data_IF_744967945686
#
_entry.id   IF_744967945686
#
_cell.length_a   1.000
_cell.length_b   1.000
_cell.length_c   1.000
_cell.angle_alpha   90.00
_cell.angle_beta   90.00
_cell.angle_gamma   90.00
#
_symmetry.space_group_name_H-M   'P 1'
#
loop_
_entity.id
_entity.type
_entity.pdbx_description
1 polymer ?
#
# COMPACT_ATOMS: atom_id res chain seq x y z
N UNK A 1 54.47 41.98 35.71
CA UNK A 1 54.24 40.30 35.29
C UNK A 1 53.45 39.84 35.82
N UNK A 2 52.29 39.08 35.12
CA UNK A 2 52.50 38.38 34.03
C UNK A 2 51.50 37.03 35.17
N UNK A 3 50.77 36.28 34.22
CA UNK A 3 50.11 34.97 34.65
C UNK A 3 48.77 35.32 35.33
N UNK A 4 47.52 35.36 34.71
CA UNK A 4 47.24 33.67 33.81
C UNK A 4 46.32 32.60 34.60
N UNK A 5 45.32 32.68 34.93
CA UNK A 5 45.08 31.48 35.92
C UNK A 5 43.37 31.66 35.77
N UNK A 6 42.88 31.10 34.86
CA UNK A 6 41.39 29.79 35.15
C UNK A 6 40.02 30.70 36.10
N UNK A 7 39.42 31.46 35.26
CA UNK A 7 37.83 31.38 35.71
C UNK A 7 37.22 30.69 34.53
N UNK A 8 36.69 29.27 34.80
CA UNK A 8 35.87 27.97 34.66
C UNK A 8 34.36 28.91 33.80
N UNK A 9 34.52 29.36 32.28
CA UNK A 9 33.42 29.02 31.50
C UNK A 9 32.78 27.81 31.83
N UNK A 10 32.24 27.55 32.59
CA UNK A 10 30.84 26.59 32.27
C UNK A 10 29.69 26.97 31.10
N UNK A 11 29.93 26.86 29.83
CA UNK A 11 28.89 27.18 28.88
C UNK A 11 28.35 25.49 28.73
N UNK A 12 27.29 25.30 29.41
CA UNK A 12 26.44 24.36 29.21
C UNK A 12 25.97 23.97 27.88
N UNK A 13 26.70 22.92 27.61
CA UNK A 13 26.13 22.04 26.26
C UNK A 13 24.89 21.92 26.79
N UNK A 14 24.00 22.50 26.31
CA UNK A 14 22.59 22.04 26.10
C UNK A 14 22.16 20.63 25.59
N UNK A 15 22.27 19.48 26.88
CA UNK A 15 22.07 18.51 25.77
C UNK A 15 20.69 18.52 24.79
N UNK A 16 21.04 18.54 23.70
CA UNK A 16 20.04 18.57 22.54
C UNK A 16 19.44 16.85 22.71
N UNK A 17 18.54 16.86 23.33
CA UNK A 17 17.95 15.06 23.24
C UNK A 17 17.38 15.12 21.82
N UNK A 18 17.99 13.91 21.40
CA UNK A 18 17.39 13.01 20.14
C UNK A 18 16.54 13.18 20.50
N UNK A 19 15.77 13.98 19.32
CA UNK A 19 14.09 14.01 18.76
C UNK A 19 14.31 13.45 17.24
N UNK A 20 14.67 12.39 17.02
CA UNK A 20 14.54 11.72 15.77
C UNK A 20 13.96 10.64 15.96
N UNK A 21 13.28 10.30 16.21
CA UNK A 21 12.10 8.95 16.20
C UNK A 21 11.48 9.76 15.46
N UNK A 22 12.02 9.26 13.96
CA UNK A 22 10.98 9.48 12.48
C UNK A 22 12.44 9.97 11.82
N UNK A 23 13.12 8.95 11.28
CA UNK A 23 13.93 9.27 9.94
C UNK A 23 12.99 9.48 8.42
N UNK A 24 13.34 10.10 7.97
CA UNK A 24 12.86 10.08 6.08
C UNK A 24 12.28 9.19 5.74
N UNK A 25 10.54 8.84 5.17
CA UNK A 25 10.07 7.92 5.23
C UNK A 25 10.35 7.83 3.54
N UNK A 26 11.51 6.68 3.28
CA UNK A 26 12.27 5.92 2.19
C UNK A 26 11.06 5.03 1.79
N UNK A 27 10.01 5.72 0.35
CA UNK A 27 9.11 5.25 -0.02
C UNK A 27 9.81 4.44 -1.34
N UNK A 28 8.73 3.10 -1.08
CA UNK A 28 9.35 2.24 -2.23
C UNK A 28 9.02 2.09 -3.59
N UNK A 29 9.65 2.13 -4.42
CA UNK A 29 9.23 2.33 -5.99
C UNK A 29 9.10 1.21 -6.94
N UNK A 30 9.32 0.20 -6.83
CA UNK A 30 9.32 -1.17 -7.28
C UNK A 30 9.11 -2.20 -6.73
N UNK A 31 8.39 -3.59 -7.06
CA UNK A 31 8.60 -4.79 -6.54
C UNK A 31 9.80 -5.77 -5.49
N UNK A 32 10.49 -5.43 -6.59
CA UNK A 32 11.94 -5.81 -6.60
C UNK A 32 13.02 -5.20 -5.22
N UNK A 33 12.65 -4.22 -5.44
CA UNK A 33 13.11 -2.97 -4.18
C UNK A 33 12.45 -3.23 -2.43
N UNK A 34 10.99 -3.61 -2.64
CA UNK A 34 10.40 -3.79 -1.86
C UNK A 34 10.87 -5.27 -1.33
N UNK A 35 10.87 -6.22 -2.10
CA UNK A 35 11.57 -7.58 -2.01
C UNK A 35 12.75 -7.82 -1.34
N UNK A 36 14.22 -6.65 -1.53
CA UNK A 36 14.97 -6.55 -1.12
C UNK A 36 15.44 -5.64 0.47
N UNK A 37 14.30 -4.84 0.54
CA UNK A 37 13.81 -3.86 1.83
C UNK A 37 13.47 -5.30 2.97
N UNK A 38 12.39 -6.06 2.16
CA UNK A 38 12.01 -6.77 3.41
C UNK A 38 12.91 -8.21 3.88
N UNK A 39 13.79 -8.61 2.64
CA UNK A 39 14.65 -9.53 3.05
C UNK A 39 15.42 -9.10 4.21
N UNK A 40 16.23 -7.71 3.77
CA UNK A 40 16.78 -7.05 4.97
C UNK A 40 16.34 -6.79 6.38
N UNK A 41 14.85 -6.44 6.03
CA UNK A 41 13.96 -6.29 7.69
C UNK A 41 14.39 -7.92 8.42
N UNK A 42 13.57 -9.10 7.64
CA UNK A 42 13.90 -10.36 8.29
C UNK A 42 15.58 -10.77 8.28
N UNK A 43 16.30 -10.79 7.94
CA UNK A 43 17.63 -10.85 8.18
C UNK A 43 17.93 -9.94 9.89
N UNK A 44 17.54 -8.72 9.81
CA UNK A 44 17.79 -7.86 10.95
C UNK A 44 16.80 -8.54 11.73
N UNK A 45 15.67 -8.90 12.10
CA UNK A 45 14.92 -9.55 13.16
C UNK A 45 15.43 -10.63 13.33
N UNK A 46 15.38 -11.56 12.73
CA UNK A 46 16.36 -12.67 12.65
C UNK A 46 17.71 -12.97 13.80
N UNK A 47 18.69 -11.91 13.88
CA UNK A 47 19.73 -11.29 14.16
C UNK A 47 19.14 -10.65 15.82
N UNK A 48 18.13 -10.06 15.64
CA UNK A 48 17.81 -9.74 17.12
C UNK A 48 16.86 -10.40 17.73
N UNK A 49 16.46 -12.01 17.67
CA UNK A 49 15.75 -13.23 17.87
C UNK A 49 16.87 -14.00 18.43
N UNK A 50 18.24 -13.98 17.37
CA UNK A 50 19.04 -15.42 17.55
C UNK A 50 20.18 -13.99 19.24
N UNK A 51 20.17 -13.05 18.87
CA UNK A 51 20.37 -12.09 20.59
C UNK A 51 19.60 -12.27 21.80
N UNK A 52 18.46 -12.26 21.70
CA UNK A 52 17.43 -12.63 22.61
C UNK A 52 17.09 -14.30 23.09
N UNK A 53 17.54 -15.40 22.42
CA UNK A 53 17.40 -16.40 22.36
C UNK A 53 18.68 -17.27 23.00
N UNK A 54 20.20 -16.59 22.25
CA UNK A 54 21.45 -16.78 22.73
C UNK A 54 21.74 -16.05 24.35
N UNK A 55 21.37 -16.35 25.50
CA UNK A 55 21.73 -15.60 26.01
C UNK A 55 23.19 -14.97 26.83
N UNK A 56 23.86 -14.94 25.61
CA UNK A 56 25.75 -14.90 25.75
C UNK A 56 25.68 -13.31 25.71
N UNK A 57 26.40 -12.99 26.54
CA UNK A 57 27.60 -11.77 26.35
C UNK A 57 28.78 -11.45 25.97
N UNK A 58 29.11 -12.11 24.53
CA UNK A 58 29.99 -11.32 23.71
C UNK A 58 29.89 -10.09 22.73
N UNK A 59 30.17 -9.18 24.01
CA UNK A 59 30.24 -7.73 23.75
C UNK A 59 31.63 -7.46 22.17
N UNK A 60 31.00 -7.84 21.09
CA UNK A 60 31.96 -7.48 20.15
C UNK A 60 31.44 -6.43 19.11
N UNK A 61 32.25 -5.38 19.38
CA UNK A 61 32.15 -3.96 18.78
C UNK A 61 30.65 -3.94 18.04
N UNK A 62 30.54 -2.40 18.67
CA UNK A 62 29.10 -1.92 18.15
C UNK A 62 29.68 -1.05 17.28
N UNK A 63 29.70 -1.32 15.62
CA UNK A 63 29.75 -0.67 14.59
C UNK A 63 28.77 0.18 13.79
N UNK A 64 28.10 0.77 14.81
CA UNK A 64 26.99 1.61 14.19
C UNK A 64 27.97 2.65 13.46
N UNK A 65 27.88 1.71 12.13
CA UNK A 65 28.50 2.78 10.88
C UNK A 65 27.47 3.14 9.81
N UNK A 66 27.09 4.33 10.22
CA UNK A 66 26.03 4.95 8.92
C UNK A 66 26.58 5.04 7.61
N UNK A 67 26.47 3.93 7.18
CA UNK A 67 26.89 3.38 5.90
C UNK A 67 25.43 3.55 4.79
N UNK A 68 25.22 4.74 4.56
CA UNK A 68 23.77 5.06 3.57
C UNK A 68 24.52 5.61 2.55
N UNK A 69 25.68 4.63 1.71
CA UNK A 69 26.28 5.31 0.86
C UNK A 69 27.20 3.79 0.36
N UNK A 70 27.00 3.48 -0.98
CA UNK A 70 27.53 2.46 -1.84
C UNK A 70 27.03 0.34 -1.26
N UNK A 71 25.79 0.67 -1.66
CA UNK A 71 25.39 -0.81 -1.39
C UNK A 71 24.38 -1.07 -2.84
N UNK A 72 24.70 -1.17 -4.12
CA UNK A 72 24.53 -1.65 -5.30
C UNK A 72 25.66 -2.75 -5.74
N UNK A 73 26.65 -2.52 -5.20
CA UNK A 73 27.91 -3.48 -6.55
C UNK A 73 28.68 -4.76 -5.70
N UNK A 74 28.43 -4.82 -4.45
CA UNK A 74 29.06 -5.74 -3.14
C UNK A 74 27.89 -6.93 -3.45
N UNK A 75 27.19 -7.26 -4.02
CA UNK A 75 26.26 -8.11 -3.68
C UNK A 75 26.40 -9.36 -4.37
N UNK A 76 26.75 -9.47 -5.56
CA UNK A 76 27.32 -10.29 -6.90
C UNK A 76 28.45 -10.92 -6.38
N UNK A 77 29.45 -10.97 -5.97
CA UNK A 77 30.86 -11.77 -5.30
C UNK A 77 30.64 -12.56 -4.02
N UNK A 78 29.85 -12.20 -3.03
CA UNK A 78 29.56 -13.58 -1.57
C UNK A 78 28.73 -14.60 -1.86
N UNK A 79 28.65 -15.22 -2.79
CA UNK A 79 27.87 -16.40 -3.50
C UNK A 79 29.01 -17.94 -3.90
N UNK A 80 30.13 -18.02 -3.94
CA UNK A 80 30.69 -18.60 -3.65
C UNK A 80 30.23 -19.65 -2.29
N UNK A 81 29.37 -20.43 -2.06
CA UNK A 81 29.29 -21.66 -1.37
C UNK A 81 30.28 -22.45 -0.93
N UNK A 82 31.45 -22.16 -0.36
CA UNK A 82 32.23 -22.54 1.00
C UNK A 82 31.63 -23.37 1.59
N UNK A 83 30.85 -24.44 1.30
CA UNK A 83 30.62 -25.72 2.07
C UNK A 83 31.49 -26.10 3.14
N UNK A 84 31.00 -25.13 4.35
CA UNK A 84 31.94 -25.06 5.72
C UNK A 84 31.23 -26.23 5.93
N UNK A 85 32.05 -27.51 5.83
CA UNK A 85 31.80 -28.99 6.83
C UNK A 85 31.77 -28.50 8.13
N UNK A 86 30.66 -28.57 8.66
CA UNK A 86 30.34 -28.32 10.33
C UNK A 86 31.29 -30.32 10.81
N UNK A 87 32.80 -29.30 10.77
CA UNK A 87 33.68 -30.18 11.61
C UNK A 87 33.12 -30.16 12.90
N UNK A 88 32.39 -31.72 13.31
CA UNK A 88 31.96 -31.95 14.32
C UNK A 88 32.95 -31.93 15.29
N UNK A 89 32.24 -30.62 16.61
CA UNK A 89 33.38 -30.40 17.28
C UNK A 89 34.31 -31.20 18.04
N UNK A 90 35.47 -30.92 18.32
CA UNK A 90 36.36 -31.94 18.84
C UNK A 90 35.74 -31.42 20.41
N UNK A 91 36.25 -32.76 21.38
CA UNK A 91 35.25 -32.55 22.48
C UNK A 91 36.85 -31.62 23.49
N UNK A 92 36.43 -30.43 23.68
CA UNK A 92 37.25 -30.08 24.48
C UNK A 92 37.62 -30.21 26.09
N UNK A 93 39.03 -30.48 26.16
CA UNK A 93 39.59 -30.40 27.27
C UNK A 93 39.09 -32.23 27.80
N UNK A 94 39.03 -32.14 28.89
CA UNK A 94 39.27 -33.76 30.03
C UNK A 94 38.31 -34.77 29.29
N UNK A 95 37.24 -33.90 29.00
CA UNK A 95 36.15 -34.56 28.51
C UNK A 95 35.99 -35.85 27.56
N UNK A 96 37.01 -35.56 26.61
CA UNK A 96 37.56 -36.78 25.38
C UNK A 96 38.07 -37.66 26.33
N UNK A 97 38.99 -37.62 27.52
CA UNK A 97 38.94 -38.89 27.88
C UNK A 97 38.31 -39.21 29.17
N UNK A 98 37.23 -38.82 30.15
CA UNK A 98 36.22 -39.68 30.68
C UNK A 98 35.56 -40.53 29.95
N UNK A 99 35.66 -41.87 29.82
CA UNK A 99 35.13 -43.21 29.23
C UNK A 99 33.75 -43.06 30.16
N UNK A 100 32.49 -42.57 29.21
CA UNK A 100 31.11 -42.66 30.03
C UNK A 100 30.64 -44.49 29.71
N UNK A 101 30.97 -45.01 31.48
CA UNK A 101 30.76 -46.22 31.14
C UNK A 101 28.85 -46.36 31.69
N UNK A 102 28.12 -45.41 31.22
CA UNK A 102 26.42 -45.80 31.43
C UNK A 102 25.99 -46.77 30.57
N UNK A 103 25.74 -48.44 31.01
CA UNK A 103 24.79 -48.75 30.63
C UNK A 103 24.26 -48.65 30.06
N UNK A 104 23.23 -47.78 30.10
CA UNK A 104 21.88 -46.79 29.46
C UNK A 104 22.47 -45.48 28.16
N UNK A 105 23.61 -45.56 28.31
CA UNK A 105 23.90 -44.05 27.05
C UNK A 105 24.23 -44.62 25.73
N UNK A 106 23.24 -44.95 25.17
CA UNK A 106 22.96 -45.40 23.59
C UNK A 106 23.77 -44.26 22.86
N UNK A 107 24.88 -44.76 22.13
CA UNK A 107 25.29 -43.60 21.39
C UNK A 107 25.01 -43.55 19.71
N UNK A 108 24.51 -42.85 18.91
CA UNK A 108 23.68 -42.69 17.98
C UNK A 108 24.55 -43.49 16.58
N UNK A 109 24.09 -44.91 16.48
CA UNK A 109 25.21 -45.09 15.45
C UNK A 109 24.40 -44.77 14.35
N UNK A 110 24.99 -44.20 13.43
CA UNK A 110 25.05 -43.61 11.89
C UNK A 110 24.35 -44.84 11.02
N UNK A 111 23.62 -45.31 10.34
CA UNK A 111 22.58 -46.16 9.73
C UNK A 111 23.21 -45.55 8.41
N UNK A 112 23.77 -46.96 8.06
CA UNK A 112 24.23 -46.77 5.98
C UNK A 112 23.24 -46.50 5.25
N UNK A 113 22.83 -46.06 4.40
CA UNK A 113 22.08 -46.05 3.51
C UNK A 113 22.13 -47.72 2.78
N UNK A 114 22.74 -48.49 2.67
CA UNK A 114 22.68 -49.73 2.45
C UNK A 114 22.20 -50.95 3.17
N UNK A 115 21.82 -50.38 4.39
CA UNK A 115 21.34 -51.18 5.37
C UNK A 115 19.60 -50.70 5.46
N UNK A 116 19.30 -49.62 4.66
CA UNK A 116 17.34 -49.34 4.90
C UNK A 116 16.80 -50.23 3.72
N UNK A 117 16.22 -51.25 4.03
CA UNK A 117 15.57 -51.95 2.96
C UNK A 117 14.46 -51.04 3.26
N UNK A 118 14.44 -50.91 1.31
CA UNK A 118 12.72 -50.05 0.98
C UNK A 118 11.43 -50.69 1.33
N UNK A 119 11.28 -52.48 1.25
CA UNK A 119 9.92 -52.87 2.02
C UNK A 119 9.72 -53.47 3.30
N UNK A 120 10.68 -53.00 4.31
CA UNK A 120 10.14 -52.96 6.17
C UNK A 120 9.41 -52.14 6.15
N UNK A 121 8.38 -52.69 6.76
CA UNK A 121 7.13 -51.91 7.67
C UNK A 121 7.97 -50.84 8.30
N UNK A 122 7.35 -49.38 8.01
CA UNK A 122 7.62 -48.34 8.53
C UNK A 122 7.71 -48.58 10.71
N UNK A 123 8.84 -48.18 11.21
CA UNK A 123 8.99 -48.32 12.48
C UNK A 123 7.21 -47.53 13.28
N UNK A 124 7.16 -48.41 14.41
CA UNK A 124 5.80 -47.68 14.62
C UNK A 124 6.16 -46.38 15.60
N UNK A 125 5.90 -45.38 15.23
CA UNK A 125 6.39 -44.14 15.61
C UNK A 125 6.08 -43.94 16.57
N UNK A 126 7.19 -43.41 17.50
CA UNK A 126 7.04 -42.94 18.52
C UNK A 126 6.33 -41.47 19.63
N UNK A 127 5.47 -42.79 20.78
CA UNK A 127 4.62 -41.53 21.14
C UNK A 127 4.32 -39.71 21.12
N UNK A 128 5.97 -39.44 20.88
CA UNK A 128 6.31 -37.94 20.95
C UNK A 128 6.14 -37.73 19.52
N UNK A 129 6.53 -38.48 18.46
CA UNK A 129 6.13 -38.53 16.87
C UNK A 129 4.62 -38.78 16.44
N UNK A 130 3.67 -39.26 17.15
CA UNK A 130 2.66 -39.23 16.94
C UNK A 130 1.56 -38.23 17.14
N UNK A 131 2.03 -37.13 18.29
CA UNK A 131 1.51 -36.62 18.70
C UNK A 131 2.12 -34.99 17.83
N UNK A 132 3.27 -34.91 17.33
CA UNK A 132 3.59 -33.77 16.62
C UNK A 132 3.10 -33.80 15.49
N UNK A 133 2.66 -35.00 14.64
CA UNK A 133 2.34 -35.55 13.11
C UNK A 133 1.29 -34.51 13.54
N UNK A 134 0.19 -35.15 15.00
CA UNK A 134 -1.69 -35.04 15.25
C UNK A 134 -1.67 -33.30 15.30
N UNK A 135 -0.86 -32.79 15.66
CA UNK A 135 -0.16 -31.26 16.16
C UNK A 135 -0.53 -30.42 14.68
N UNK A 136 0.56 -31.22 14.11
CA UNK A 136 0.41 -30.19 12.11
C UNK A 136 -0.42 -30.93 11.54
N UNK A 137 -1.18 -31.68 11.35
CA UNK A 137 -2.43 -32.10 11.04
C UNK A 137 -3.73 -31.14 11.48
N UNK A 138 -3.68 -31.05 12.44
CA UNK A 138 -4.65 -30.15 13.20
C UNK A 138 -4.72 -28.24 12.86
N UNK A 139 -2.82 -28.03 12.76
CA UNK A 139 -2.59 -27.03 11.93
C UNK A 139 -3.18 -26.70 10.42
N UNK A 140 -2.39 -27.67 9.94
CA UNK A 140 -3.06 -27.51 8.49
C UNK A 140 -4.32 -27.54 8.07
N UNK A 141 -5.35 -28.59 8.82
CA UNK A 141 -6.53 -28.45 8.63
C UNK A 141 -7.60 -27.13 9.22
N UNK A 142 -7.00 -26.46 10.30
CA UNK A 142 -7.29 -25.15 10.93
C UNK A 142 -7.16 -24.12 9.46
N UNK A 143 -5.86 -24.34 9.27
CA UNK A 143 -5.29 -23.27 8.06
C UNK A 143 -6.46 -23.54 6.47
N UNK A 144 -6.37 -24.91 6.24
CA UNK A 144 -7.52 -24.95 5.43
C UNK A 144 -8.93 -24.38 5.59
N UNK A 145 -9.47 -24.67 6.59
CA UNK A 145 -10.15 -23.90 7.12
C UNK A 145 -10.79 -22.65 7.24
N UNK A 146 -9.31 -21.81 7.25
CA UNK A 146 -9.31 -20.34 7.52
C UNK A 146 -8.99 -19.76 5.86
N UNK A 147 -8.44 -20.48 5.29
CA UNK A 147 -8.50 -20.30 3.34
C UNK A 147 -9.60 -20.75 2.91
N UNK A 148 -10.39 -21.24 3.59
CA UNK A 148 -11.74 -21.55 2.85
C UNK A 148 -12.64 -20.49 3.57
N UNK A 149 -12.85 -19.67 4.28
CA UNK A 149 -13.33 -18.90 4.96
C UNK A 149 -14.54 -19.52 6.26
N UNK A 150 -14.38 -20.51 6.06
CA UNK A 150 -14.81 -21.31 7.26
C UNK A 150 -14.86 -21.12 9.09
N UNK A 151 -13.57 -20.71 9.25
CA UNK A 151 -13.52 -19.95 10.62
C UNK A 151 -14.14 -18.59 11.22
N UNK A 152 -14.31 -18.37 12.67
CA UNK A 152 -14.87 -17.56 12.66
C UNK A 152 -14.17 -16.05 12.29
N UNK A 153 -13.11 -15.89 12.74
CA UNK A 153 -12.31 -14.87 11.77
C UNK A 153 -12.26 -14.90 9.88
N UNK A 154 -12.15 -15.69 9.29
CA UNK A 154 -12.28 -15.59 8.14
C UNK A 154 -13.07 -15.10 7.13
N UNK A 155 -14.85 -15.72 8.69
CA UNK A 155 -16.09 -15.00 8.41
C UNK A 155 -16.29 -13.84 8.57
N UNK A 156 -15.41 -13.03 9.59
CA UNK A 156 -15.41 -11.63 9.92
C UNK A 156 -14.95 -10.84 9.18
N UNK A 157 -13.70 -11.12 8.44
CA UNK A 157 -13.24 -10.43 7.58
C UNK A 157 -13.54 -10.55 5.89
N UNK A 158 -13.97 -11.60 5.82
CA UNK A 158 -15.32 -11.74 4.45
C UNK A 158 -16.24 -10.88 4.34
N UNK A 159 -16.70 -10.81 5.83
CA UNK A 159 -18.04 -9.67 6.28
C UNK A 159 -17.77 -8.10 5.53
N UNK A 160 -16.45 -8.15 6.58
CA UNK A 160 -15.67 -6.66 6.23
C UNK A 160 -15.56 -6.01 4.92
N UNK A 161 -14.72 -6.95 4.36
CA UNK A 161 -14.39 -7.18 2.60
C UNK A 161 -15.57 -7.01 2.23
N UNK A 162 -17.12 -7.67 1.90
CA UNK A 162 -18.21 -7.61 1.41
C UNK A 162 -18.85 -5.84 1.84
N UNK A 163 -19.11 -5.87 3.13
CA UNK A 163 -19.63 -4.35 3.39
C UNK A 163 -18.39 -3.35 2.27
N UNK A 164 -17.21 -3.28 2.45
CA UNK A 164 -16.60 -2.29 1.75
C UNK A 164 -16.80 -2.80 0.36
N UNK A 165 -17.16 -3.49 -0.26
CA UNK A 165 -17.43 -3.57 -1.57
C UNK A 165 -19.16 -3.48 -1.79
N UNK A 166 -19.35 -3.33 -1.13
CA UNK A 166 -21.22 -2.74 -0.33
C UNK A 166 -20.69 -0.88 -0.54
N UNK A 167 -20.06 -0.90 -0.04
CA UNK A 167 -19.98 1.06 0.22
C UNK A 167 -19.40 1.78 -1.19
N UNK A 168 -18.66 0.17 -1.51
CA UNK A 168 -17.85 1.07 -2.92
C UNK A 168 -19.15 0.94 -4.19
N UNK A 169 -19.86 -0.29 -4.29
CA UNK A 169 -20.97 -0.49 -5.38
C UNK A 169 -21.84 0.67 -5.30
N UNK A 170 -21.96 1.07 -4.26
CA UNK A 170 -23.42 2.19 -4.01
C UNK A 170 -22.75 3.46 -4.35
N UNK A 171 -21.89 3.65 -4.16
CA UNK A 171 -20.91 5.15 -4.21
C UNK A 171 -20.86 4.85 -5.81
N UNK A 172 -20.53 3.65 -6.29
CA UNK A 172 -20.22 3.65 -7.89
C UNK A 172 -21.81 4.01 -8.17
N UNK A 173 -22.45 3.15 -7.86
CA UNK A 173 -24.70 3.38 -8.13
C UNK A 173 -24.54 5.29 -7.96
N UNK A 174 -24.57 5.70 -7.04
CA UNK A 174 -24.76 7.21 -6.60
C UNK A 174 -24.05 8.03 -7.69
N UNK A 175 -22.71 8.05 -7.98
CA UNK A 175 -22.44 8.44 -8.96
C UNK A 175 -22.83 8.55 -10.55
N UNK A 176 -22.95 7.25 -10.86
CA UNK A 176 -23.67 7.25 -12.09
C UNK A 176 -25.57 7.72 -11.94
N UNK A 177 -26.17 7.95 -10.70
CA UNK A 177 -27.32 8.02 -10.83
C UNK A 177 -27.28 9.74 -10.97
N UNK A 178 -26.63 10.36 -10.07
CA UNK A 178 -25.90 11.96 -10.14
C UNK A 178 -25.77 12.23 -11.29
N UNK A 179 -24.69 11.59 -12.02
CA UNK A 179 -24.25 11.55 -13.99
C UNK A 179 -25.24 12.17 -14.70
N UNK A 180 -26.42 10.93 -14.66
CA UNK A 180 -27.10 10.92 -14.89
C UNK A 180 -28.80 11.58 -14.76
N UNK A 181 -28.30 12.16 -14.08
CA UNK A 181 -29.47 13.06 -13.48
C UNK A 181 -28.96 14.62 -13.99
N UNK A 182 -27.71 15.09 -13.51
CA UNK A 182 -27.31 16.13 -14.49
C UNK A 182 -26.95 16.41 -15.89
N UNK A 183 -27.14 14.96 -16.75
CA UNK A 183 -27.13 14.57 -17.83
C UNK A 183 -28.38 14.95 -17.93
N UNK A 184 -29.64 14.89 -17.59
CA UNK A 184 -30.74 14.75 -18.02
C UNK A 184 -31.31 16.25 -17.58
N UNK A 185 -30.86 16.97 -16.25
CA UNK A 185 -31.18 18.08 -16.09
C UNK A 185 -30.25 19.20 -17.00
N UNK A 186 -29.46 19.06 -18.04
CA UNK A 186 -28.21 19.83 -18.95
C UNK A 186 -29.36 19.20 -19.83
N UNK A 187 -30.13 18.29 -20.57
CA UNK A 187 -30.59 17.91 -21.27
C UNK A 187 -32.11 19.02 -21.46
N UNK A 188 -32.69 19.22 -20.54
CA UNK A 188 -33.82 19.95 -19.95
C UNK A 188 -33.62 21.54 -20.21
N UNK A 189 -32.49 21.80 -19.32
CA UNK A 189 -32.10 23.31 -19.48
C UNK A 189 -31.75 23.85 -20.91
N UNK A 190 -31.24 22.75 -21.45
CA UNK A 190 -30.78 23.16 -23.36
C UNK A 190 -32.09 23.35 -24.29
N UNK A 191 -33.19 21.93 -23.53
CA UNK A 191 -34.45 22.31 -24.10
C UNK A 191 -35.22 23.37 -23.83
N UNK A 192 -34.64 24.11 -22.56
CA UNK A 192 -35.80 25.14 -21.99
C UNK A 192 -35.15 26.22 -23.01
N UNK A 193 -34.07 26.41 -23.00
CA UNK A 193 -33.40 27.75 -23.97
C UNK A 193 -33.55 27.62 -24.97
N UNK A 194 -33.52 26.74 -25.31
CA UNK A 194 -33.96 26.83 -26.99
C UNK A 194 -35.44 27.29 -27.43
N UNK A 195 -36.19 26.94 -26.42
CA UNK A 195 -37.47 27.19 -26.26
C UNK A 195 -37.75 28.73 -25.78
N UNK A 196 -37.07 29.18 -24.93
CA UNK A 196 -37.12 30.82 -24.59
C UNK A 196 -36.55 31.55 -25.92
N UNK A 197 -35.35 30.79 -26.70
CA UNK A 197 -34.72 31.93 -27.78
C UNK A 197 -36.55 31.62 -29.34
N UNK A 198 -37.46 30.39 -29.19
CA UNK A 198 -38.34 30.36 -29.94
C UNK A 198 -39.87 31.03 -29.57
N UNK A 199 -40.15 32.18 -28.09
CA UNK A 199 -40.86 32.30 -28.06
C UNK A 199 -41.09 33.90 -29.35
N UNK A 200 -42.21 33.97 -29.73
CA UNK A 200 -42.54 35.26 -30.78
C UNK A 200 -42.74 36.45 -29.84
N UNK A 201 -41.96 37.06 -29.70
CA UNK A 201 -42.07 38.81 -29.29
C UNK A 201 -43.09 39.58 -29.55
N UNK A 202 -44.30 39.24 -29.46
CA UNK A 202 -45.36 40.19 -28.97
C UNK A 202 -45.00 41.66 -29.75
N UNK A 203 -45.89 42.26 -30.63
CA UNK A 203 -45.82 43.12 -31.30
C UNK A 203 -45.52 44.82 -30.23
N UNK A 204 -46.31 44.35 -29.61
CA UNK A 204 -46.17 45.55 -28.12
C UNK A 204 -45.00 45.11 -27.13
N UNK A 205 -44.22 44.20 -27.28
CA UNK A 205 -43.23 44.44 -26.71
C UNK A 205 -41.66 44.81 -27.08
N UNK A 206 -42.11 44.25 -28.80
CA UNK A 206 -41.11 45.13 -29.75
C UNK A 206 -41.12 46.60 -30.01
N UNK A 207 -41.97 47.20 -29.85
CA UNK A 207 -42.11 48.45 -29.88
C UNK A 207 -41.56 49.15 -28.43
N UNK A 208 -41.69 48.52 -27.05
CA UNK A 208 -40.97 49.20 -25.91
C UNK A 208 -39.50 48.60 -25.98
N UNK A 209 -38.88 48.24 -27.13
CA UNK A 209 -37.29 47.34 -26.78
C UNK A 209 -36.12 48.71 -27.10
N UNK A 210 -35.83 48.77 -26.08
CA UNK A 210 -34.14 50.02 -26.84
C UNK A 210 -33.59 49.86 -28.00
N UNK A 211 -32.89 50.55 -28.64
CA UNK A 211 -32.24 50.59 -30.27
C UNK A 211 -31.36 49.29 -30.15
N UNK A 212 -30.37 49.62 -28.77
CA UNK A 212 -29.26 48.82 -28.59
C UNK A 212 -29.57 46.86 -28.81
N UNK A 213 -30.98 46.70 -28.16
CA UNK A 213 -31.38 45.53 -27.45
C UNK A 213 -32.43 44.82 -29.26
N UNK A 214 -32.67 46.38 -29.96
CA UNK A 214 -33.48 45.66 -31.46
C UNK A 214 -32.55 45.36 -32.25
N UNK A 215 -31.12 46.00 -32.26
CA UNK A 215 -30.33 45.58 -33.06
C UNK A 215 -29.50 44.20 -32.83
N UNK A 216 -29.90 44.18 -31.45
CA UNK A 216 -29.18 42.76 -30.81
C UNK A 216 -29.95 41.71 -32.11
N UNK A 217 -31.09 41.38 -31.81
CA UNK A 217 -32.14 40.70 -31.89
C UNK A 217 -32.28 40.40 -33.31
N UNK A 218 -32.49 41.73 -34.61
CA UNK A 218 -32.30 41.79 -35.48
C UNK A 218 -30.75 40.92 -35.97
N UNK A 219 -29.46 41.04 -35.53
CA UNK A 219 -28.41 40.08 -35.65
C UNK A 219 -28.29 39.23 -35.65
N UNK A 220 -29.08 38.82 -34.44
CA UNK A 220 -29.28 36.82 -34.05
C UNK A 220 -30.36 36.94 -35.28
N UNK A 221 -31.55 37.21 -35.43
CA UNK A 221 -32.48 36.84 -36.40
C UNK A 221 -31.73 37.28 -38.54
N UNK A 222 -30.43 37.46 -38.13
CA UNK A 222 -29.79 38.22 -39.84
C UNK A 222 -30.67 39.67 -40.60
N UNK A 223 -30.78 39.49 -40.19
CA UNK A 223 -31.24 41.30 -40.73
C UNK A 223 -30.62 42.22 -40.44
N UNK A 224 -30.66 43.29 -41.01
CA UNK A 224 -29.73 44.80 -41.17
C UNK A 224 -30.45 45.40 -40.29
N UNK A 225 -28.96 45.67 -39.27
CA UNK A 225 -29.14 46.99 -38.25
C UNK A 225 -29.08 48.16 -38.68
N UNK A 226 -29.32 48.79 -39.79
CA UNK A 226 -29.13 50.16 -40.07
C UNK A 226 -30.51 51.11 -39.77
N UNK A 227 -30.50 51.94 -39.81
CA UNK A 227 -31.42 52.57 -39.92
C UNK A 227 -32.20 53.70 -38.87
N UNK A 228 -33.81 53.58 -39.02
CA UNK A 228 -34.36 55.06 -37.19
C UNK A 228 -34.89 54.02 -36.49
N UNK A 229 -35.11 53.83 -35.11
CA UNK A 229 -35.56 52.87 -34.47
C UNK A 229 -37.20 52.56 -34.77
N UNK A 230 -37.71 53.30 -35.60
CA UNK A 230 -38.92 52.66 -36.01
C UNK A 230 -38.93 51.68 -37.22
N UNK A 231 -37.84 51.69 -37.90
CA UNK A 231 -37.67 50.89 -39.15
C UNK A 231 -36.72 49.39 -38.65
N UNK A 232 -36.48 49.82 -37.29
CA UNK A 232 -35.78 48.36 -36.78
C UNK A 232 -37.11 47.95 -35.86
N UNK A 233 -37.77 48.56 -35.54
CA UNK A 233 -39.02 47.83 -34.96
C UNK A 233 -39.98 47.37 -35.86
N UNK A 234 -39.98 47.97 -37.63
CA UNK A 234 -41.00 47.20 -38.57
C UNK A 234 -40.60 45.84 -39.07
N UNK A 235 -38.95 46.03 -39.03
CA UNK A 235 -38.48 45.09 -39.75
C UNK A 235 -38.78 43.70 -38.95
N UNK A 236 -38.50 43.82 -37.45
CA UNK A 236 -38.74 42.48 -36.82
C UNK A 236 -39.83 42.18 -36.38
N UNK A 237 -40.98 43.02 -36.58
CA UNK A 237 -42.58 42.74 -36.75
C UNK A 237 -42.75 42.24 -38.00
N UNK A 238 -42.30 42.70 -39.11
CA UNK A 238 -42.61 41.80 -39.88
C UNK A 238 -41.84 40.33 -40.65
N UNK A 239 -40.90 40.34 -39.57
CA UNK A 239 -40.01 38.68 -39.44
C UNK A 239 -40.75 38.04 -38.61
N UNK A 240 -41.29 38.69 -37.55
CA UNK A 240 -41.69 37.50 -36.56
C UNK A 240 -43.33 37.25 -37.11
N UNK A 241 -44.18 38.49 -37.79
CA UNK A 241 -45.55 37.80 -38.60
C UNK A 241 -45.12 36.77 -39.84
N UNK A 242 -44.10 36.97 -40.27
CA UNK A 242 -43.75 35.81 -41.65
C UNK A 242 -43.35 34.88 -41.00
N UNK A 243 -42.54 34.77 -39.57
CA UNK A 243 -42.67 33.12 -38.78
C UNK A 243 -43.45 32.64 -38.46
N UNK A 244 -44.93 33.56 -37.95
CA UNK A 244 -45.86 32.87 -37.77
C UNK A 244 -47.02 32.48 -38.57
N UNK A 245 -46.87 32.46 -39.99
CA UNK A 245 -47.51 31.90 -41.18
C UNK A 245 -47.42 31.14 -41.44
#
# INVERSE_FOLDING_TARGET
>A
MSGKGDAAAKKAKSSKRNSLKGGSRKFVTSAEEMEARNRVEDIRQEKRRARRDDGDEEDEDDEEGDDDDVVFDRIVEEKEEEVEELKAAKPKGVAGIIQVQNPNFQTAKAVKAKDIDPNAEPAPLTRREREALEKEAKAAAYMKRHLAGQTEEAKRDMRRLEEVKKRREEAALRKKQEEEAAAELAKKAAKSSIKDDEEVLDARAIKALKPNVLKDYLKERGLSIQGQKAELIQRLIDYENEKSL
#
